data_IF_975871030130
#
_entry.id   IF_975871030130
#
_cell.length_a   1.000
_cell.length_b   1.000
_cell.length_c   1.000
_cell.angle_alpha   90.00
_cell.angle_beta   90.00
_cell.angle_gamma   90.00
#
_symmetry.space_group_name_H-M   'P 1'
#
loop_
_entity.id
_entity.type
_entity.pdbx_description
1 polymer ?
#
# COMPACT_ATOMS: atom_id res chain seq x y z
N UNK A 1 -4.53 4.39 33.25
CA UNK A 1 -4.84 5.47 31.98
C UNK A 1 -4.79 7.44 33.15
N UNK A 2 -4.81 6.85 34.44
CA UNK A 2 -4.91 8.45 35.14
C UNK A 2 -3.66 8.92 35.26
N UNK A 3 -2.22 8.18 35.26
CA UNK A 3 -1.51 8.79 35.02
C UNK A 3 -0.57 9.38 33.40
N UNK A 4 -1.76 9.19 32.74
CA UNK A 4 -1.64 10.10 31.45
C UNK A 4 -2.32 11.07 31.22
N UNK A 5 -3.24 11.46 31.88
CA UNK A 5 -4.73 12.31 32.09
C UNK A 5 -3.61 13.47 32.60
N UNK A 6 -2.63 13.22 33.85
CA UNK A 6 -1.96 14.04 34.54
C UNK A 6 -1.09 14.57 33.84
N UNK A 7 -0.48 14.02 32.73
CA UNK A 7 0.66 13.86 32.28
C UNK A 7 0.42 14.88 30.49
N UNK A 8 -0.69 15.20 30.82
CA UNK A 8 -1.08 16.29 29.37
C UNK A 8 -1.78 16.13 28.45
N UNK A 9 -1.85 14.54 28.41
CA UNK A 9 -2.02 14.12 26.73
C UNK A 9 -3.73 14.09 26.71
N UNK A 10 -3.78 14.25 25.10
CA UNK A 10 -5.41 14.79 24.94
C UNK A 10 -6.33 14.18 24.91
N UNK A 11 -7.17 14.37 25.87
CA UNK A 11 -8.55 13.75 26.05
C UNK A 11 -8.93 12.40 24.90
N UNK A 12 -8.62 12.97 24.10
CA UNK A 12 -8.63 11.92 22.71
C UNK A 12 -8.15 10.94 22.56
N UNK A 13 -7.04 10.88 22.57
CA UNK A 13 -5.84 9.82 22.38
C UNK A 13 -5.86 9.01 23.82
N UNK A 14 -6.36 9.36 25.26
CA UNK A 14 -6.46 8.54 26.16
C UNK A 14 -7.43 7.37 26.12
N UNK A 15 -8.76 8.52 25.44
CA UNK A 15 -10.25 7.41 25.29
C UNK A 15 -9.75 6.13 24.26
N UNK A 16 -8.88 6.90 23.17
CA UNK A 16 -8.58 6.07 22.33
C UNK A 16 -7.46 4.38 22.57
N UNK A 17 -6.77 5.22 23.77
CA UNK A 17 -5.48 4.50 23.77
C UNK A 17 -6.51 3.08 24.74
N UNK A 18 -7.73 3.99 25.86
CA UNK A 18 -8.22 2.88 26.63
C UNK A 18 -9.01 1.86 25.45
N UNK A 19 -9.63 2.72 24.71
CA UNK A 19 -10.46 1.57 23.91
C UNK A 19 -9.32 0.20 23.07
N UNK A 20 -8.20 0.38 23.14
CA UNK A 20 -6.89 -0.40 22.28
C UNK A 20 -6.41 -1.15 23.50
N UNK A 21 -6.02 -0.98 24.68
CA UNK A 21 -5.87 -1.36 25.85
C UNK A 21 -6.96 -2.88 26.31
N UNK A 22 -8.53 -2.02 26.15
CA UNK A 22 -9.24 -3.25 25.92
C UNK A 22 -9.84 -4.24 25.08
N UNK A 23 -9.36 -3.83 23.95
CA UNK A 23 -9.55 -5.00 22.60
C UNK A 23 -8.28 -5.90 22.54
N UNK A 24 -7.33 -5.70 23.00
CA UNK A 24 -5.94 -6.43 22.81
C UNK A 24 -4.68 -6.41 24.36
N UNK A 25 -5.77 -6.43 25.35
CA UNK A 25 -5.20 -6.85 26.60
C UNK A 25 -3.42 -5.96 26.67
N UNK A 26 -3.13 -7.01 27.42
CA UNK A 26 -1.82 -7.04 28.38
C UNK A 26 -0.60 -7.09 27.19
N UNK A 27 -0.95 -7.15 26.08
CA UNK A 27 -0.12 -7.59 24.56
C UNK A 27 0.56 -6.01 24.28
N UNK A 28 -0.06 -5.16 24.47
CA UNK A 28 0.56 -3.55 24.65
C UNK A 28 1.52 -2.82 25.09
N UNK A 29 2.74 -3.52 25.11
CA UNK A 29 3.59 -2.62 25.25
C UNK A 29 3.82 -0.75 25.18
N UNK A 30 3.41 -0.28 26.40
CA UNK A 30 3.17 1.06 26.08
C UNK A 30 4.87 1.87 26.00
N UNK A 31 5.46 1.94 24.99
CA UNK A 31 6.69 2.95 25.21
C UNK A 31 6.51 4.62 25.87
N UNK A 32 7.43 4.99 26.00
CA UNK A 32 7.16 6.62 26.38
C UNK A 32 6.94 7.51 25.93
N UNK A 33 6.26 8.21 26.11
CA UNK A 33 5.99 9.42 24.92
C UNK A 33 7.20 10.32 25.37
N UNK A 34 7.75 10.36 23.65
CA UNK A 34 8.81 11.10 23.25
C UNK A 34 8.26 12.68 23.67
N UNK A 35 9.29 13.52 24.59
CA UNK A 35 8.60 14.78 24.80
C UNK A 35 8.81 16.28 23.60
N UNK A 36 9.14 15.59 22.15
CA UNK A 36 8.93 16.25 21.02
C UNK A 36 8.04 15.82 20.02
N UNK A 37 6.84 15.03 20.52
CA UNK A 37 6.06 15.04 18.87
C UNK A 37 4.65 14.72 19.28
N UNK A 38 4.30 15.09 20.76
CA UNK A 38 2.35 14.99 21.09
C UNK A 38 2.26 13.42 20.66
N UNK A 39 3.26 12.32 20.32
CA UNK A 39 2.48 11.22 19.92
C UNK A 39 3.12 10.09 20.85
N UNK A 40 1.71 9.22 21.88
CA UNK A 40 2.05 7.36 22.04
C UNK A 40 2.65 7.15 20.77
N UNK A 41 3.58 6.55 20.63
CA UNK A 41 4.38 5.67 20.39
C UNK A 41 3.88 3.95 21.11
N UNK A 42 3.34 3.62 20.06
CA UNK A 42 3.35 2.45 20.87
C UNK A 42 4.09 1.51 19.64
N UNK A 43 4.84 0.56 21.04
CA UNK A 43 5.88 0.47 20.74
C UNK A 43 5.01 -1.76 20.14
N UNK A 44 5.48 -1.43 18.74
CA UNK A 44 4.85 -2.52 17.40
C UNK A 44 5.31 -3.59 17.93
N UNK A 45 6.95 -3.83 18.54
CA UNK A 45 7.57 -5.12 18.41
C UNK A 45 7.33 -6.41 18.95
N UNK A 46 5.99 -6.16 19.88
CA UNK A 46 5.14 -6.92 20.41
C UNK A 46 3.64 -7.15 19.64
N UNK A 47 3.00 -6.41 18.72
CA UNK A 47 2.02 -6.55 17.68
C UNK A 47 2.42 -7.33 16.90
N UNK A 48 2.07 -8.51 17.48
CA UNK A 48 2.37 -9.93 16.07
C UNK A 48 1.09 -9.96 15.51
N UNK A 49 1.25 -9.21 14.22
CA UNK A 49 -0.03 -9.26 13.04
C UNK A 49 -0.49 -10.13 12.93
N UNK A 50 -1.86 -11.07 13.86
CA UNK A 50 -1.83 -12.37 13.12
C UNK A 50 -2.15 -13.04 11.79
N UNK A 51 -2.22 -11.44 10.77
CA UNK A 51 -2.10 -12.07 9.31
C UNK A 51 -1.28 -10.39 8.79
N UNK A 52 0.13 -10.62 8.81
CA UNK A 52 0.70 -9.61 7.82
C UNK A 52 0.08 -9.49 6.33
N UNK A 53 0.12 -10.29 5.76
CA UNK A 53 -0.40 -10.22 4.32
C UNK A 53 -1.74 -9.37 4.33
N UNK A 54 -2.75 -9.41 5.09
CA UNK A 54 -3.87 -9.13 5.33
C UNK A 54 -3.78 -7.65 5.41
N UNK A 55 -2.84 -7.09 6.48
CA UNK A 55 -2.51 -5.89 7.12
C UNK A 55 -1.83 -5.11 5.63
N UNK A 56 -0.74 -5.72 5.08
CA UNK A 56 0.00 -4.97 3.73
C UNK A 56 -0.83 -5.38 2.38
N UNK A 57 -2.06 -6.05 2.55
CA UNK A 57 -2.75 -5.69 1.19
C UNK A 57 -3.89 -4.47 1.66
N UNK A 58 -4.16 -4.45 2.81
CA UNK A 58 -4.84 -2.98 3.19
C UNK A 58 -3.88 -1.57 3.22
N UNK A 59 -2.92 -1.91 3.43
CA UNK A 59 -1.86 -0.29 2.87
C UNK A 59 -1.56 -0.46 1.65
N UNK A 60 -1.39 -1.29 0.40
CA UNK A 60 -1.36 -1.68 -0.89
C UNK A 60 -2.38 -0.89 -1.27
N UNK A 61 -3.78 -1.46 -0.51
CA UNK A 61 -5.03 -0.89 -1.39
C UNK A 61 -5.10 0.67 -0.94
N UNK A 62 -4.73 1.14 0.17
CA UNK A 62 -5.06 2.88 0.47
C UNK A 62 -3.68 3.48 -0.05
N UNK A 63 -2.23 3.46 0.39
CA UNK A 63 -1.44 4.08 -0.12
C UNK A 63 -0.24 2.96 -0.92
N UNK A 64 -0.66 1.85 -1.09
CA UNK A 64 -0.04 1.33 -2.66
C UNK A 64 -0.03 1.80 -3.85
N UNK A 65 0.99 1.04 -4.59
CA UNK A 65 0.77 1.27 -5.98
C UNK A 65 0.85 -0.20 -6.88
N UNK A 66 0.02 -0.01 -7.66
CA UNK A 66 0.09 -1.22 -8.62
C UNK A 66 -0.11 -1.08 -10.26
N UNK A 67 0.93 -1.07 -11.05
CA UNK A 67 1.05 -0.17 -12.35
C UNK A 67 1.99 -0.98 -13.49
N UNK A 68 1.60 -0.75 -14.53
CA UNK A 68 2.48 -1.53 -16.01
C UNK A 68 2.76 0.17 -16.14
N UNK A 69 3.99 0.33 -16.81
CA UNK A 69 4.35 1.95 -17.33
C UNK A 69 4.56 1.60 -18.78
N UNK A 70 4.50 3.30 -19.09
CA UNK A 70 4.50 2.90 -20.47
C UNK A 70 5.28 1.94 -21.50
N UNK A 71 6.26 1.56 -21.11
CA UNK A 71 7.08 0.92 -21.68
C UNK A 71 6.96 -0.95 -21.33
N UNK A 72 6.15 -0.96 -20.34
CA UNK A 72 5.41 -2.44 -20.62
C UNK A 72 5.73 -3.07 -19.17
N UNK A 73 6.84 -2.00 -18.24
CA UNK A 73 7.50 -3.15 -17.19
C UNK A 73 6.66 -2.67 -16.21
N UNK A 74 5.88 -3.94 -15.36
CA UNK A 74 4.85 -4.34 -14.02
C UNK A 74 5.60 -3.68 -13.37
N UNK A 75 4.72 -2.87 -12.15
CA UNK A 75 5.55 -2.66 -10.74
C UNK A 75 4.29 -2.43 -10.00
N UNK A 76 4.83 -2.79 -8.66
CA UNK A 76 3.97 -2.33 -7.19
C UNK A 76 4.86 -1.88 -6.50
N UNK A 77 4.45 -1.16 -5.88
CA UNK A 77 4.91 -0.90 -4.44
C UNK A 77 3.91 -0.10 -2.92
N UNK A 78 4.57 -0.33 -2.10
CA UNK A 78 4.09 0.57 -0.68
C UNK A 78 4.89 2.13 -0.97
N UNK A 79 3.97 3.19 -0.72
CA UNK A 79 5.38 4.62 0.04
C UNK A 79 4.16 5.07 0.63
N UNK A 80 5.63 5.55 1.91
CA UNK A 80 4.94 6.04 3.29
C UNK A 80 5.71 7.40 3.60
N UNK A 81 5.46 8.49 4.02
CA UNK A 81 6.11 9.57 4.78
C UNK A 81 6.24 9.54 5.89
N UNK A 82 7.22 10.19 6.83
CA UNK A 82 7.48 10.60 7.78
C UNK A 82 8.13 9.19 8.49
N UNK A 83 8.97 9.97 9.14
CA UNK A 83 9.57 8.44 10.69
C UNK A 83 9.02 7.66 10.53
N UNK A 84 7.69 7.23 11.55
CA UNK A 84 6.71 6.30 10.78
C UNK A 84 6.47 5.83 9.74
N UNK A 85 6.28 6.34 8.84
CA UNK A 85 6.77 5.68 7.25
C UNK A 85 8.23 4.92 7.20
N UNK A 86 9.43 5.85 7.52
CA UNK A 86 10.33 4.77 7.26
C UNK A 86 9.97 3.59 8.63
N UNK A 87 9.64 3.28 9.50
CA UNK A 87 9.81 2.40 10.00
C UNK A 87 8.72 1.54 9.54
N UNK A 88 7.56 1.83 8.78
CA UNK A 88 6.67 1.33 8.31
C UNK A 88 7.59 -0.12 7.38
N UNK A 89 7.89 1.38 5.82
CA UNK A 89 8.32 0.50 5.19
C UNK A 89 9.42 -0.44 5.50
N UNK A 90 10.58 -0.02 6.50
CA UNK A 90 11.27 -1.20 6.71
C UNK A 90 10.78 -2.51 7.52
N UNK A 91 9.88 -2.39 8.32
CA UNK A 91 8.94 -3.33 8.84
C UNK A 91 8.29 -4.02 7.65
N UNK A 92 7.50 -3.79 6.83
CA UNK A 92 7.02 -4.74 5.57
C UNK A 92 8.21 -5.30 4.75
N UNK A 93 9.21 -4.75 4.18
CA UNK A 93 10.43 -4.74 3.35
C UNK A 93 10.74 -6.21 4.03
N UNK A 94 11.18 -6.52 5.44
CA UNK A 94 11.27 -7.74 6.29
C UNK A 94 10.59 -8.79 6.37
N UNK A 95 9.21 -8.28 6.55
CA UNK A 95 8.31 -9.03 6.52
C UNK A 95 8.31 -10.06 4.74
N UNK A 96 8.06 -9.14 3.67
CA UNK A 96 8.23 -9.53 2.79
C UNK A 96 9.02 -10.68 2.46
N UNK A 97 10.63 -9.94 2.49
CA UNK A 97 12.10 -10.62 1.67
C UNK A 97 11.91 -10.39 0.50
N UNK A 98 11.49 -9.72 0.19
CA UNK A 98 11.81 -9.02 -1.67
C UNK A 98 11.60 -7.32 -1.98
N UNK A 99 11.83 -7.24 -2.96
CA UNK A 99 11.84 -5.60 -3.34
C UNK A 99 13.01 -4.85 -2.93
N UNK A 100 12.95 -3.51 -3.57
CA UNK A 100 14.08 -2.57 -2.52
C UNK A 100 13.81 -1.73 -2.23
N UNK A 101 13.49 -1.22 -0.80
CA UNK A 101 13.73 -0.77 0.33
C UNK A 101 14.65 0.66 0.13
N UNK A 102 13.85 1.59 -0.01
CA UNK A 102 14.35 3.35 -0.17
C UNK A 102 13.99 4.08 0.23
N UNK A 103 15.06 4.51 1.54
CA UNK A 103 14.33 5.55 2.19
C UNK A 103 14.69 6.74 2.13
N UNK A 104 14.34 7.66 3.02
CA UNK A 104 15.14 9.10 2.70
C UNK A 104 14.71 9.60 1.53
N UNK A 105 13.84 9.61 0.18
CA UNK A 105 13.90 10.36 -0.96
C UNK A 105 12.86 11.68 -0.55
N UNK A 106 14.23 12.60 -1.02
CA UNK A 106 13.91 14.21 -1.04
C UNK A 106 13.15 14.08 -1.75
N UNK A 107 12.03 14.84 -1.24
CA UNK A 107 11.01 15.90 -2.15
C UNK A 107 10.99 17.03 -2.72
N UNK A 108 10.54 17.44 -3.71
CA UNK A 108 10.96 18.97 -4.14
C UNK A 108 10.86 20.27 -3.45
N UNK A 109 9.84 20.16 -2.36
CA UNK A 109 9.91 21.03 -1.51
C UNK A 109 10.25 21.12 -0.15
N UNK A 110 10.24 22.44 0.73
CA UNK A 110 11.35 22.30 1.96
C UNK A 110 10.19 21.47 3.12
N UNK A 111 8.59 21.82 2.52
CA UNK A 111 7.33 21.49 3.72
C UNK A 111 7.15 20.40 3.34
N UNK A 112 8.06 19.23 2.51
CA UNK A 112 7.37 18.22 2.15
C UNK A 112 8.40 17.03 2.85
N UNK A 113 7.47 16.11 3.68
CA UNK A 113 8.31 15.28 4.65
C UNK A 113 9.13 14.00 3.58
N UNK A 114 9.67 13.49 4.09
CA UNK A 114 10.85 12.86 3.08
C UNK A 114 9.80 11.19 3.25
N UNK A 115 9.94 10.72 1.57
CA UNK A 115 8.98 9.36 1.03
C UNK A 115 10.19 8.32 1.67
N UNK A 116 9.18 7.31 1.83
CA UNK A 116 10.19 6.01 1.71
C UNK A 116 8.86 4.74 1.38
N UNK A 117 9.96 3.94 0.53
CA UNK A 117 9.22 2.68 -0.56
C UNK A 117 9.55 1.84 -0.35
N UNK A 118 8.37 0.52 -0.54
CA UNK A 118 9.17 -0.40 -0.85
C UNK A 118 8.31 -0.74 -1.95
N UNK A 119 9.58 -0.96 -2.94
CA UNK A 119 9.42 -1.14 -4.72
C UNK A 119 9.63 -2.65 -5.42
N UNK A 120 8.66 -3.35 -5.96
CA UNK A 120 9.05 -4.19 -6.57
C UNK A 120 9.05 -4.58 -8.32
N UNK A 121 9.69 -4.43 -9.24
CA UNK A 121 10.45 -4.78 -10.22
C UNK A 121 10.67 -6.13 -10.51
N UNK A 122 11.12 -7.23 -10.47
CA UNK A 122 11.57 -8.19 -10.59
C UNK A 122 10.11 -8.75 -10.71
N UNK A 123 10.17 -9.59 -11.67
CA UNK A 123 9.11 -10.73 -12.10
C UNK A 123 8.85 -11.50 -10.80
N UNK A 124 9.58 -12.27 -10.07
CA UNK A 124 9.50 -13.12 -9.43
C UNK A 124 8.70 -12.28 -7.92
N UNK A 125 9.79 -11.15 -7.83
CA UNK A 125 9.30 -10.72 -6.58
C UNK A 125 7.98 -9.80 -6.94
N UNK A 126 7.29 -9.65 -7.46
CA UNK A 126 5.99 -9.09 -8.07
C UNK A 126 5.07 -10.14 -7.62
N UNK A 127 5.81 -11.43 -8.63
CA UNK A 127 3.97 -13.06 -8.59
C UNK A 127 3.99 -13.35 -7.01
N UNK A 128 5.23 -12.90 -6.26
CA UNK A 128 5.21 -13.39 -5.28
C UNK A 128 4.55 -12.42 -4.00
N UNK A 129 4.72 -11.40 -4.20
CA UNK A 129 3.97 -10.37 -4.01
C UNK A 129 2.53 -10.11 -3.77
N UNK A 130 2.47 -10.12 -5.16
CA UNK A 130 1.06 -9.83 -5.53
C UNK A 130 0.26 -11.50 -5.57
N UNK A 131 0.50 -12.38 -5.37
CA UNK A 131 0.14 -13.80 -5.09
C UNK A 131 -0.37 -14.16 -4.15
N UNK A 132 0.11 -13.16 -3.04
CA UNK A 132 -0.13 -13.18 -1.51
C UNK A 132 -1.25 -12.31 -1.11
N UNK A 133 -0.37 -11.04 -1.58
CA UNK A 133 -1.95 -10.22 -1.18
C UNK A 133 -3.37 -10.21 -2.12
N UNK A 134 -3.11 -10.58 -3.02
CA UNK A 134 -4.37 -10.96 -3.52
C UNK A 134 -5.45 -11.27 -3.05
N UNK A 135 -5.65 -12.34 -2.41
CA UNK A 135 -6.77 -12.94 -1.28
C UNK A 135 -7.67 -12.02 -0.66
N UNK A 136 -6.51 -10.89 0.02
CA UNK A 136 -7.11 -10.29 1.05
C UNK A 136 -6.80 -8.15 0.33
N UNK A 137 -6.85 -8.33 -0.69
CA UNK A 137 -7.05 -6.64 -1.46
C UNK A 137 -8.17 -6.56 -1.43
N UNK A 138 -8.91 -5.60 -1.67
CA UNK A 138 -10.50 -5.25 -1.72
C UNK A 138 -10.64 -4.07 -2.99
N UNK A 139 -9.53 -3.38 -3.20
CA UNK A 139 -9.86 -2.21 -4.07
C UNK A 139 -8.84 -2.77 -5.59
N UNK A 140 -7.65 -3.36 -5.38
CA UNK A 140 -6.88 -3.25 -6.42
C UNK A 140 -6.62 -4.72 -6.50
N UNK A 141 -7.46 -5.23 -6.27
CA UNK A 141 -7.62 -7.12 -6.70
C UNK A 141 -7.70 -7.29 -7.82
N UNK A 142 -8.27 -6.73 -8.93
CA UNK A 142 -8.42 -7.08 -10.39
C UNK A 142 -7.08 -6.66 -10.69
N UNK A 143 -6.65 -5.51 -10.35
CA UNK A 143 -5.39 -5.03 -11.29
C UNK A 143 -3.97 -5.89 -10.75
N UNK A 144 -3.69 -6.21 -9.50
CA UNK A 144 -3.08 -7.46 -9.08
C UNK A 144 -2.83 -8.39 -9.53
N UNK A 145 -4.65 -9.48 -10.37
CA UNK A 145 -4.83 -10.24 -11.16
C UNK A 145 -4.08 -10.03 -12.60
N UNK A 146 -4.47 -8.81 -13.25
CA UNK A 146 -4.19 -8.40 -14.51
C UNK A 146 -2.83 -8.32 -14.67
N UNK A 147 -1.86 -7.94 -13.35
CA UNK A 147 -0.66 -7.59 -13.55
C UNK A 147 -0.01 -8.98 -13.66
N UNK A 148 -0.41 -10.38 -12.55
CA UNK A 148 0.06 -11.43 -12.71
C UNK A 148 -0.60 -12.02 -13.78
N UNK A 149 -1.15 -12.47 -14.90
CA UNK A 149 -1.41 -12.07 -15.95
C UNK A 149 -0.74 -11.84 -16.96
N UNK A 150 -0.43 -10.48 -16.96
CA UNK A 150 0.31 -9.57 -18.14
C UNK A 150 1.98 -10.29 -17.67
N UNK A 151 1.98 -10.83 -16.82
CA UNK A 151 3.79 -11.19 -16.42
C UNK A 151 3.80 -12.84 -17.42
N UNK A 152 2.72 -13.43 -17.17
CA UNK A 152 2.83 -15.07 -17.65
C UNK A 152 2.46 -14.79 -19.59
N UNK A 153 1.54 -13.71 -19.57
CA UNK A 153 1.57 -13.83 -21.17
C UNK A 153 1.90 -13.22 -22.06
N UNK A 154 1.91 -13.78 -23.15
CA UNK A 154 2.62 -14.04 -24.38
C UNK A 154 1.70 -13.60 -25.66
N UNK A 155 1.11 -13.83 -25.55
CA UNK A 155 -0.02 -13.11 -26.94
C UNK A 155 -0.10 -11.01 -26.53
N UNK A 156 0.32 -10.60 -27.81
CA UNK A 156 1.19 -9.33 -27.44
C UNK A 156 0.01 -8.24 -27.45
N UNK A 157 -1.33 -9.24 -28.11
CA UNK A 157 -2.58 -8.45 -28.38
C UNK A 157 -3.37 -8.22 -26.82
N UNK A 158 -3.34 -9.27 -26.44
CA UNK A 158 -3.66 -9.95 -24.88
C UNK A 158 -2.77 -8.86 -23.71
N UNK A 159 -1.83 -9.11 -23.76
CA UNK A 159 -0.96 -8.35 -22.99
C UNK A 159 -0.66 -6.82 -22.85
N UNK A 160 -0.95 -6.09 -24.46
CA UNK A 160 -1.50 -4.81 -25.01
C UNK A 160 -3.08 -4.62 -23.96
N UNK A 161 -3.94 -5.47 -24.16
CA UNK A 161 -5.20 -4.97 -23.21
C UNK A 161 -5.32 -5.41 -21.93
N UNK A 162 -4.13 -6.23 -21.04
CA UNK A 162 -3.56 -6.10 -19.60
C UNK A 162 -3.68 -5.02 -18.97
N UNK A 163 -1.69 -4.41 -19.96
CA UNK A 163 -1.61 -3.08 -19.47
C UNK A 163 -2.51 -2.13 -19.78
N UNK A 164 -3.71 -1.66 -20.71
CA UNK A 164 -4.14 -0.45 -20.65
C UNK A 164 -5.49 -0.40 -19.64
N UNK A 165 -5.80 -2.67 -19.32
CA UNK A 165 -7.08 -1.96 -18.08
C UNK A 165 -5.80 -1.59 -16.87
N UNK A 166 -5.13 -2.36 -16.79
CA UNK A 166 -4.10 -1.51 -14.96
C UNK A 166 -4.06 0.35 -15.17
N UNK A 167 -3.67 0.74 -16.56
CA UNK A 167 -3.49 2.08 -16.80
C UNK A 167 -4.46 2.65 -16.43
N UNK A 168 -6.00 1.95 -17.07
CA UNK A 168 -6.92 2.62 -17.15
C UNK A 168 -7.57 2.97 -15.46
N UNK A 169 -7.32 1.66 -14.80
CA UNK A 169 -7.94 1.18 -13.28
C UNK A 169 -7.25 2.44 -12.22
N UNK A 170 -5.82 3.08 -12.92
CA UNK A 170 -4.95 3.54 -12.14
C UNK A 170 -5.30 5.12 -11.90
N UNK A 171 -6.52 5.64 -13.55
CA UNK A 171 -6.99 6.81 -13.86
C UNK A 171 -8.70 6.80 -13.71
N UNK A 172 -8.97 5.80 -13.32
CA UNK A 172 -10.31 6.29 -13.39
C UNK A 172 -11.04 6.60 -12.44
N UNK A 173 -12.39 7.65 -13.10
CA UNK A 173 -12.83 8.89 -12.28
C UNK A 173 -12.12 10.07 -12.54
N UNK A 174 -10.83 9.88 -13.33
CA UNK A 174 -10.17 11.24 -13.97
C UNK A 174 -10.02 11.54 -15.23
N UNK A 175 -9.77 12.83 -15.33
CA UNK A 175 -9.58 13.20 -16.65
C UNK A 175 -8.65 12.49 -17.55
N UNK A 176 -7.68 12.14 -17.02
CA UNK A 176 -6.73 10.93 -17.71
C UNK A 176 -7.78 9.70 -18.38
N UNK A 177 -8.07 9.18 -17.53
CA UNK A 177 -9.04 8.15 -17.72
C UNK A 177 -9.88 8.36 -18.50
N UNK A 178 -10.93 9.12 -18.70
CA UNK A 178 -12.09 9.57 -19.58
C UNK A 178 -11.18 9.70 -21.07
N UNK A 179 -10.14 10.53 -21.36
CA UNK A 179 -8.92 10.64 -21.98
C UNK A 179 -9.08 9.41 -22.76
N UNK A 180 -8.22 8.26 -22.21
CA UNK A 180 -7.93 7.05 -22.31
C UNK A 180 -9.03 5.96 -22.93
N UNK A 181 -9.98 6.48 -22.43
CA UNK A 181 -11.18 5.21 -22.62
C UNK A 181 -11.60 5.97 -24.50
N UNK A 182 -11.34 7.54 -24.50
CA UNK A 182 -11.85 8.04 -25.77
C UNK A 182 -10.32 7.51 -26.89
N UNK A 183 -9.63 7.90 -26.21
CA UNK A 183 -8.45 7.52 -27.35
C UNK A 183 -8.33 5.91 -27.76
N UNK A 184 -9.12 5.12 -26.83
CA UNK A 184 -8.52 3.47 -27.21
C UNK A 184 -10.36 3.60 -27.75
N UNK A 185 -11.38 4.14 -28.37
CA UNK A 185 -12.66 3.99 -28.35
C UNK A 185 -13.27 2.73 -27.98
N UNK A 186 -13.17 2.80 -26.64
CA UNK A 186 -14.14 1.73 -26.06
C UNK A 186 -14.56 2.56 -24.69
N UNK A 187 -15.89 2.01 -24.41
CA UNK A 187 -16.90 2.79 -23.04
C UNK A 187 -15.94 1.62 -21.70
N UNK A 188 -16.57 2.37 -20.10
CA UNK A 188 -16.00 1.87 -19.12
C UNK A 188 -16.65 0.45 -19.39
N UNK A 189 -17.64 0.45 -19.83
CA UNK A 189 -18.52 -1.29 -19.39
C UNK A 189 -17.37 -2.56 -19.88
N UNK A 190 -17.20 -1.44 -21.37
CA UNK A 190 -16.36 -2.87 -21.96
C UNK A 190 -14.96 -3.03 -21.18
N UNK A 191 -14.20 -1.81 -20.59
CA UNK A 191 -13.36 -2.33 -19.95
C UNK A 191 -13.38 -2.84 -18.96
N UNK A 192 -14.62 -2.65 -17.58
CA UNK A 192 -15.01 -3.83 -16.76
C UNK A 192 -15.02 -4.89 -17.04
N UNK A 193 -15.41 -5.26 -18.30
CA UNK A 193 -15.74 -6.83 -18.78
C UNK A 193 -14.60 -7.35 -19.21
N UNK A 194 -13.36 -6.95 -19.30
CA UNK A 194 -12.24 -7.31 -19.73
C UNK A 194 -11.73 -7.70 -18.35
N UNK A 195 -11.88 -6.95 -16.99
CA UNK A 195 -11.61 -7.21 -15.86
C UNK A 195 -12.12 -8.46 -15.28
N UNK A 196 -13.68 -9.05 -15.38
CA UNK A 196 -14.60 -9.96 -15.11
C UNK A 196 -14.00 -11.13 -15.93
N UNK A 197 -13.21 -10.89 -17.04
CA UNK A 197 -12.62 -12.14 -18.00
C UNK A 197 -11.26 -12.91 -17.40
N UNK A 198 -10.68 -12.13 -15.91
CA UNK A 198 -9.38 -12.19 -15.35
C UNK A 198 -9.65 -13.31 -14.27
#
# INVERSE_FOLDING_TARGET
TQNLIEKGVPRLNANRLSKLLNMYGEEINIIKAHRKGEYMCIDRSGLILKDAWAYAAGFLDADGYITITERGEPRAGFIATGDRGRMHCEELHKHIGAGVLQLDQKVYSDNQRSQHRVSFYAKDDLSKLLGQLTPHLRMKDMQAKAVLAYIEEKDPVRKTQLKRFVQFSNRDGTVKGEDSLREWGVDRETVMNWAEGL
#
